data_IF_103197758304
#
_entry.id   IF_103197758304
#
_cell.length_a   1.000
_cell.length_b   1.000
_cell.length_c   1.000
_cell.angle_alpha   90.00
_cell.angle_beta   90.00
_cell.angle_gamma   90.00
#
_symmetry.space_group_name_H-M   'P 1'
#
loop_
_entity.id
_entity.type
_entity.pdbx_description
1 polymer ?
#
# COMPACT_ATOMS: atom_id res chain seq x y z
N UNK A 1 -0.75 46.05 -4.38
CA UNK A 1 -1.23 45.68 -5.72
C UNK A 1 -1.16 43.89 -5.84
N UNK A 2 -2.06 43.11 -6.41
CA UNK A 2 -2.73 41.58 -5.96
C UNK A 2 -1.55 40.72 -5.86
N UNK A 3 -2.04 39.81 -4.78
CA UNK A 3 -1.58 38.42 -4.13
C UNK A 3 -1.73 37.84 -5.65
N UNK A 4 -1.29 36.65 -6.38
CA UNK A 4 -1.92 35.55 -7.16
C UNK A 4 -1.50 34.27 -6.47
N UNK A 5 -2.80 33.87 -5.98
CA UNK A 5 -3.55 32.77 -5.41
C UNK A 5 -3.47 31.98 -6.93
N UNK A 6 -3.00 30.66 -6.67
CA UNK A 6 -2.93 29.77 -6.96
C UNK A 6 -4.23 28.94 -7.17
N UNK A 7 -4.97 28.46 -8.11
CA UNK A 7 -6.44 28.42 -8.14
C UNK A 7 -6.15 26.79 -8.57
N UNK A 8 -5.86 26.03 -7.81
CA UNK A 8 -6.05 24.62 -8.28
C UNK A 8 -7.37 24.40 -8.14
N UNK A 9 -8.01 24.41 -8.95
CA UNK A 9 -9.19 23.45 -9.64
C UNK A 9 -8.87 21.90 -10.08
N UNK A 10 -9.28 21.09 -9.17
CA UNK A 10 -9.09 19.65 -9.42
C UNK A 10 -9.39 19.55 -10.89
N UNK A 11 -8.77 18.50 -11.80
CA UNK A 11 -8.82 18.53 -13.41
C UNK A 11 -10.37 17.84 -13.50
N UNK A 12 -11.35 18.07 -13.94
CA UNK A 12 -12.52 17.61 -14.17
C UNK A 12 -12.12 16.79 -15.05
N UNK A 13 -12.36 15.39 -14.92
CA UNK A 13 -12.51 14.11 -15.30
C UNK A 13 -13.61 14.17 -16.63
N UNK A 14 -13.41 14.89 -17.98
CA UNK A 14 -14.47 15.01 -19.09
C UNK A 14 -14.81 13.40 -19.33
N UNK A 15 -15.36 12.87 -19.14
CA UNK A 15 -16.24 11.44 -19.74
C UNK A 15 -16.60 11.57 -20.98
N UNK A 16 -16.57 10.54 -21.96
CA UNK A 16 -17.17 10.69 -23.23
C UNK A 16 -18.79 10.61 -23.09
N UNK A 17 -19.42 11.56 -23.79
CA UNK A 17 -20.58 11.51 -24.11
C UNK A 17 -21.94 10.45 -23.87
N UNK A 18 -21.98 9.57 -24.08
CA UNK A 18 -22.08 8.03 -23.85
C UNK A 18 -21.78 7.17 -23.17
N UNK A 19 -21.09 7.91 -22.22
CA UNK A 19 -21.31 7.15 -20.12
C UNK A 19 -21.46 8.12 -19.34
N UNK A 20 -22.55 8.54 -18.98
CA UNK A 20 -23.04 8.98 -18.11
C UNK A 20 -23.00 8.16 -16.89
N UNK A 21 -22.03 8.20 -15.93
CA UNK A 21 -22.14 7.50 -14.90
C UNK A 21 -22.47 9.02 -14.10
N UNK A 22 -23.65 8.49 -13.03
CA UNK A 22 -23.75 9.68 -12.29
C UNK A 22 -23.05 9.31 -11.03
N UNK A 23 -21.58 9.79 -11.26
CA UNK A 23 -20.28 9.50 -10.46
C UNK A 23 -20.75 11.06 -9.03
N UNK A 24 -22.68 11.14 -8.33
CA UNK A 24 -22.50 11.71 -7.51
C UNK A 24 -22.30 10.50 -5.89
N UNK A 25 -21.15 10.96 -5.52
CA UNK A 25 -21.03 10.28 -4.39
C UNK A 25 -21.81 11.18 -3.37
N UNK A 26 -22.54 10.18 -2.48
CA UNK A 26 -24.11 10.99 -1.53
C UNK A 26 -23.00 12.39 -1.02
N UNK A 27 -23.67 13.48 -0.94
CA UNK A 27 -23.09 14.64 -0.21
C UNK A 27 -23.19 14.36 1.48
N UNK A 28 -24.09 13.27 1.98
CA UNK A 28 -24.16 13.51 3.13
C UNK A 28 -23.42 12.52 3.27
N UNK A 29 -22.31 11.73 3.87
CA UNK A 29 -21.88 10.21 4.31
C UNK A 29 -22.82 9.61 5.57
N UNK A 30 -22.31 8.16 5.64
CA UNK A 30 -23.36 7.70 7.06
C UNK A 30 -22.09 8.14 8.80
N UNK A 31 -22.85 8.68 9.35
CA UNK A 31 -21.89 9.13 10.64
C UNK A 31 -21.55 8.13 11.10
N UNK A 32 -20.35 8.02 11.96
CA UNK A 32 -19.54 6.95 12.93
C UNK A 32 -19.99 7.48 14.37
N UNK A 33 -21.16 6.62 14.94
CA UNK A 33 -21.50 6.95 16.27
C UNK A 33 -20.86 6.39 17.09
N UNK A 34 -19.78 5.32 17.11
CA UNK A 34 -19.12 4.69 17.91
C UNK A 34 -18.28 3.62 17.06
N UNK A 35 -16.72 3.20 17.87
CA UNK A 35 -16.08 2.13 17.96
C UNK A 35 -15.71 1.47 19.20
N UNK A 36 -16.54 0.27 19.33
CA UNK A 36 -16.30 -0.59 21.04
C UNK A 36 -15.05 -1.26 20.68
N UNK A 37 -13.83 -1.30 20.97
CA UNK A 37 -12.52 -2.28 20.78
C UNK A 37 -13.16 -3.40 21.92
N UNK A 38 -13.07 -4.69 21.82
CA UNK A 38 -13.33 -5.80 22.66
C UNK A 38 -11.71 -6.43 23.05
N UNK A 39 -11.96 -6.44 24.44
CA UNK A 39 -10.80 -6.84 25.19
C UNK A 39 -10.05 -8.47 24.43
N UNK A 40 -9.35 -8.39 23.55
CA UNK A 40 -8.58 -9.63 23.17
C UNK A 40 -7.16 -10.07 23.88
N UNK A 41 -7.57 -10.51 25.48
CA UNK A 41 -6.30 -10.53 26.18
C UNK A 41 -5.22 -11.89 25.15
N UNK A 42 -5.70 -12.72 24.56
CA UNK A 42 -4.44 -13.51 24.01
C UNK A 42 -3.81 -13.00 23.21
N UNK A 43 -4.50 -11.80 21.74
CA UNK A 43 -3.73 -11.59 20.91
C UNK A 43 -2.50 -9.50 20.71
N UNK A 44 -1.44 -10.24 20.63
CA UNK A 44 -0.36 -9.13 21.13
C UNK A 44 -1.10 -7.74 20.12
N UNK A 45 -0.94 -8.35 18.46
CA UNK A 45 -1.33 -7.42 17.27
C UNK A 45 -2.31 -7.04 16.83
N UNK A 46 -3.48 -7.98 16.88
CA UNK A 46 -5.02 -7.54 16.39
C UNK A 46 -6.15 -7.45 17.49
N UNK A 47 -6.70 -6.53 17.22
CA UNK A 47 -8.08 -6.64 18.47
C UNK A 47 -9.16 -7.03 17.36
N UNK A 48 -9.99 -6.87 18.04
CA UNK A 48 -11.74 -6.94 17.62
C UNK A 48 -12.89 -6.11 18.14
N UNK A 49 -13.65 -4.99 17.13
CA UNK A 49 -14.16 -3.99 17.32
C UNK A 49 -15.37 -4.14 16.88
N UNK A 50 -16.71 -3.30 17.36
CA UNK A 50 -17.90 -3.02 17.08
C UNK A 50 -18.29 -2.27 16.54
N UNK A 51 -18.63 -1.66 15.21
CA UNK A 51 -18.85 -0.14 14.81
C UNK A 51 -20.18 -0.14 14.83
N UNK A 52 -20.31 1.18 15.20
CA UNK A 52 -21.85 1.75 15.25
C UNK A 52 -22.03 2.91 14.59
N UNK A 53 -22.70 3.08 13.17
CA UNK A 53 -23.25 4.06 12.33
C UNK A 53 -24.86 4.30 12.20
N UNK A 54 -24.86 5.72 11.54
CA UNK A 54 -26.26 5.91 11.52
C UNK A 54 -26.04 6.17 10.03
N UNK A 55 -27.03 5.98 9.03
CA UNK A 55 -27.30 6.27 7.47
C UNK A 55 -28.36 7.89 7.73
N UNK A 56 -27.92 8.40 6.41
CA UNK A 56 -28.81 9.80 6.23
C UNK A 56 -30.54 9.21 5.95
N UNK A 57 -31.14 9.46 6.57
CA UNK A 57 -32.63 8.93 6.47
C UNK A 57 -33.53 8.19 6.46
N UNK A 58 -32.42 6.59 7.39
CA UNK A 58 -32.74 6.14 8.34
C UNK A 58 -32.93 5.90 9.28
N UNK A 59 -34.04 5.22 10.08
CA UNK A 59 -34.32 5.67 11.13
C UNK A 59 -33.34 4.95 12.21
N UNK A 60 -33.29 3.93 11.83
CA UNK A 60 -32.26 2.93 13.08
C UNK A 60 -31.02 3.30 12.47
N UNK A 61 -29.81 2.86 13.82
CA UNK A 61 -28.61 2.62 13.63
C UNK A 61 -27.91 1.03 13.02
N UNK A 62 -27.38 1.54 12.54
CA UNK A 62 -26.33 0.12 11.91
C UNK A 62 -25.12 -0.71 12.57
N UNK A 63 -25.06 -1.66 12.59
CA UNK A 63 -23.78 -2.22 13.31
C UNK A 63 -22.96 -2.85 12.28
N UNK A 64 -21.76 -2.67 12.85
CA UNK A 64 -20.88 -3.70 11.50
C UNK A 64 -19.45 -4.18 12.60
N UNK A 65 -18.68 -5.43 12.51
CA UNK A 65 -17.56 -6.20 13.02
C UNK A 65 -16.48 -5.63 11.92
N UNK A 66 -15.58 -5.68 12.76
CA UNK A 66 -13.83 -4.93 12.30
C UNK A 66 -12.73 -5.43 12.96
N UNK A 67 -11.86 -5.80 12.75
CA UNK A 67 -10.26 -6.02 13.15
C UNK A 67 -9.86 -4.70 13.22
N UNK A 68 -8.80 -4.72 14.27
CA UNK A 68 -7.82 -3.52 14.27
C UNK A 68 -6.51 -3.68 14.30
N UNK A 69 -5.44 -2.86 13.87
CA UNK A 69 -4.40 -3.17 14.66
C UNK A 69 -3.74 -2.33 16.00
N UNK A 70 -3.18 -3.26 16.92
CA UNK A 70 -3.14 -2.65 18.15
C UNK A 70 -1.61 -2.04 18.46
N UNK A 71 -0.63 -2.07 17.73
CA UNK A 71 0.44 -1.56 18.08
C UNK A 71 1.16 -0.59 17.20
N UNK A 72 1.03 -0.58 15.71
CA UNK A 72 1.47 0.44 14.32
C UNK A 72 0.35 1.20 14.08
N UNK A 73 0.49 2.04 13.78
CA UNK A 73 -0.23 3.01 12.82
C UNK A 73 -0.46 4.71 12.97
N UNK A 74 -0.90 5.34 12.50
CA UNK A 74 -1.55 6.35 13.10
C UNK A 74 -2.97 6.81 12.88
N UNK A 75 -3.91 7.13 13.84
CA UNK A 75 -5.37 6.93 13.83
C UNK A 75 -6.25 8.54 13.46
N UNK A 76 -6.97 7.65 12.92
CA UNK A 76 -7.63 9.34 12.46
C UNK A 76 -7.67 10.17 13.33
N UNK A 77 -7.46 11.55 12.74
CA UNK A 77 -7.60 12.67 13.66
C UNK A 77 -6.77 13.15 14.62
N UNK A 78 -5.46 12.58 14.63
CA UNK A 78 -3.57 12.70 15.30
C UNK A 78 -3.84 13.74 14.31
N UNK A 79 -2.24 14.64 14.27
CA UNK A 79 -1.64 15.88 13.52
C UNK A 79 -0.98 15.10 13.05
N UNK A 80 -1.69 15.99 11.68
CA UNK A 80 -1.49 14.58 9.71
C UNK A 80 -1.98 13.64 9.89
N UNK A 81 -2.65 13.25 10.67
CA UNK A 81 -3.80 11.94 10.44
C UNK A 81 -4.40 12.08 8.99
N UNK A 82 -4.80 11.10 8.23
CA UNK A 82 -5.37 10.47 7.78
C UNK A 82 -7.30 11.19 8.19
N UNK A 83 -8.31 12.23 7.18
CA UNK A 83 -9.23 11.34 7.39
C UNK A 83 -10.40 10.41 7.91
N UNK A 84 -9.82 9.05 7.52
CA UNK A 84 -10.75 8.15 7.19
C UNK A 84 -9.79 6.89 7.26
N UNK A 85 -9.83 6.27 8.22
CA UNK A 85 -9.10 5.08 8.14
C UNK A 85 -7.97 4.90 9.09
N UNK A 86 -7.05 4.42 9.38
CA UNK A 86 -5.89 4.49 10.07
C UNK A 86 -4.70 4.32 8.91
N UNK A 87 -3.52 4.88 9.06
CA UNK A 87 -2.20 4.83 8.13
C UNK A 87 -1.65 4.16 8.87
N UNK A 88 -1.54 2.87 8.76
CA UNK A 88 -0.79 1.57 9.16
C UNK A 88 0.81 1.46 8.43
N UNK A 89 0.60 1.59 7.42
CA UNK A 89 1.86 1.07 6.71
C UNK A 89 2.03 1.98 5.26
N UNK A 90 2.93 1.62 5.01
CA UNK A 90 3.52 2.25 3.63
C UNK A 90 3.96 1.06 2.75
N UNK A 91 3.76 1.11 1.43
CA UNK A 91 3.89 0.05 0.56
C UNK A 91 4.90 1.05 -0.99
N UNK A 92 5.84 0.43 -1.09
CA UNK A 92 6.85 1.09 -1.45
C UNK A 92 7.05 0.38 -3.28
N UNK A 93 6.68 1.32 -4.03
CA UNK A 93 6.97 0.86 -5.85
C UNK A 93 8.29 1.63 -6.04
N UNK A 94 8.93 1.06 -5.79
CA UNK A 94 10.63 0.90 -6.40
C UNK A 94 11.21 0.57 -7.59
N UNK A 95 11.61 1.33 -8.55
CA UNK A 95 11.71 1.38 -9.73
C UNK A 95 13.52 1.23 -10.02
N UNK A 96 14.22 -0.23 -10.28
CA UNK A 96 15.70 -0.09 -10.58
C UNK A 96 16.00 1.12 -11.83
N UNK A 97 17.35 1.48 -11.79
CA UNK A 97 17.65 2.41 -12.96
C UNK A 97 19.46 1.60 -13.14
N UNK A 98 20.08 1.30 -14.15
CA UNK A 98 21.81 0.82 -14.13
C UNK A 98 22.37 1.60 -15.11
N UNK A 99 23.07 2.38 -15.39
CA UNK A 99 23.92 2.54 -16.54
C UNK A 99 24.66 1.42 -17.06
N UNK A 100 25.41 0.97 -15.97
CA UNK A 100 26.63 -0.23 -16.29
C UNK A 100 25.68 -1.65 -16.40
N UNK A 101 24.50 -1.64 -15.99
CA UNK A 101 23.73 -3.21 -16.49
C UNK A 101 22.51 -2.88 -16.73
N UNK A 102 22.16 -2.44 -18.34
CA UNK A 102 21.10 -2.41 -18.34
C UNK A 102 20.15 -2.95 -18.53
N UNK A 103 20.30 -4.50 -18.62
CA UNK A 103 19.25 -5.85 -18.33
C UNK A 103 18.78 -5.65 -16.90
N UNK A 104 19.11 -4.84 -16.05
CA UNK A 104 18.36 -4.67 -14.82
C UNK A 104 18.39 -3.36 -14.60
N UNK A 105 17.79 -2.17 -15.55
CA UNK A 105 16.89 -1.08 -15.29
C UNK A 105 15.72 -1.66 -15.87
N UNK A 106 14.80 -0.43 -15.57
CA UNK A 106 13.45 -0.66 -15.23
C UNK A 106 12.59 -2.23 -14.29
N UNK A 107 13.21 -2.75 -13.49
CA UNK A 107 12.77 -3.84 -12.81
C UNK A 107 12.63 -3.27 -11.91
N UNK A 108 11.08 -3.61 -11.46
CA UNK A 108 10.66 -3.48 -9.95
C UNK A 108 11.07 -4.10 -8.66
N UNK A 109 11.44 -3.63 -7.54
CA UNK A 109 11.63 -4.76 -6.72
C UNK A 109 10.62 -4.76 -6.03
N UNK A 110 10.84 -6.56 -5.70
CA UNK A 110 9.53 -6.86 -5.14
C UNK A 110 10.19 -7.75 -4.03
N UNK A 111 9.09 -8.44 -3.20
CA UNK A 111 9.79 -9.12 -2.04
C UNK A 111 8.95 -10.47 -2.23
N UNK A 112 9.47 -11.50 -1.64
CA UNK A 112 8.69 -12.86 -1.50
C UNK A 112 9.09 -13.36 -0.41
N UNK A 113 7.75 -13.53 0.62
CA UNK A 113 7.92 -14.19 1.89
C UNK A 113 6.47 -14.52 2.15
N UNK A 114 6.71 -15.94 3.47
CA UNK A 114 5.92 -16.45 3.94
C UNK A 114 4.87 -15.66 4.80
N UNK A 115 3.44 -15.98 4.70
CA UNK A 115 3.08 -15.28 5.16
C UNK A 115 1.46 -16.32 5.91
N UNK A 116 1.97 -16.33 7.48
CA UNK A 116 1.07 -17.00 8.16
C UNK A 116 -0.34 -17.37 7.65
N UNK A 117 -0.93 -16.07 7.75
CA UNK A 117 -2.58 -16.13 7.50
C UNK A 117 -2.94 -16.55 6.33
N UNK A 118 -2.38 -16.80 5.20
CA UNK A 118 -3.07 -17.25 4.49
C UNK A 118 -2.10 -18.80 3.72
N UNK A 119 -1.28 -18.83 4.87
CA UNK A 119 -0.47 -20.08 4.50
C UNK A 119 0.29 -20.66 3.39
N UNK A 120 1.00 -19.57 2.62
CA UNK A 120 1.76 -19.40 1.18
C UNK A 120 2.59 -18.44 1.32
N UNK A 121 3.40 -18.17 0.44
CA UNK A 121 4.25 -16.99 0.30
C UNK A 121 3.84 -16.52 -0.43
N UNK A 122 4.13 -15.27 -0.22
CA UNK A 122 3.44 -14.18 -1.43
C UNK A 122 4.16 -12.86 -2.38
N UNK A 123 3.78 -12.75 -3.35
CA UNK A 123 4.61 -11.96 -4.06
C UNK A 123 4.28 -10.65 -3.24
N UNK A 124 5.00 -9.67 -2.74
CA UNK A 124 4.33 -8.43 -2.94
C UNK A 124 5.17 -7.06 -3.05
N UNK A 125 5.00 -5.67 -2.90
CA UNK A 125 5.76 -4.59 -2.79
C UNK A 125 6.41 -4.65 -1.39
N UNK A 126 7.67 -4.20 -1.37
CA UNK A 126 8.13 -4.04 -0.04
C UNK A 126 7.56 -3.27 0.63
N UNK A 127 7.30 -3.44 1.82
CA UNK A 127 6.44 -2.40 3.05
C UNK A 127 6.57 -2.78 4.26
N UNK A 128 6.14 -2.32 5.44
CA UNK A 128 6.25 -2.25 6.58
C UNK A 128 5.15 -1.13 7.72
N UNK A 129 5.00 -1.32 8.92
CA UNK A 129 4.30 -0.75 9.17
C UNK A 129 5.19 0.38 9.67
N UNK A 130 3.78 1.16 9.75
CA UNK A 130 4.38 2.69 10.64
C UNK A 130 4.56 2.88 12.01
N UNK A 131 6.01 2.54 12.52
CA UNK A 131 6.11 3.41 14.17
C UNK A 131 5.39 4.28 14.62
N UNK A 132 4.71 4.29 16.04
CA UNK A 132 3.93 5.38 16.53
C UNK A 132 4.74 6.76 17.25
N UNK A 133 4.84 7.44 16.37
CA UNK A 133 5.47 8.76 16.84
C UNK A 133 7.09 9.08 15.90
N UNK A 134 7.02 7.55 14.41
CA UNK A 134 7.79 8.26 13.26
C UNK A 134 7.23 9.93 12.72
N UNK A 135 8.47 10.37 12.49
CA UNK A 135 7.94 12.07 11.80
C UNK A 135 7.28 12.04 11.02
N UNK A 136 7.51 11.21 9.88
CA UNK A 136 6.59 10.89 8.77
C UNK A 136 6.53 10.07 8.18
N UNK A 137 5.43 9.25 7.72
CA UNK A 137 4.92 8.08 6.62
C UNK A 137 6.12 7.57 5.56
N UNK A 138 6.76 8.60 5.27
CA UNK A 138 8.21 8.83 4.03
C UNK A 138 9.09 8.04 4.61
N UNK A 139 9.67 8.85 6.21
CA UNK A 139 10.70 8.08 6.74
C UNK A 139 10.64 6.38 6.73
N UNK A 140 9.20 5.62 7.28
CA UNK A 140 8.73 4.54 7.16
C UNK A 140 9.64 3.82 5.52
N UNK A 141 9.01 4.38 4.46
CA UNK A 141 9.59 3.73 3.42
C UNK A 141 10.76 3.45 2.93
N UNK A 142 11.20 4.82 3.67
CA UNK A 142 12.85 4.58 3.60
C UNK A 142 13.67 3.51 4.14
N UNK A 143 13.00 3.49 5.57
CA UNK A 143 13.49 2.51 6.57
C UNK A 143 13.47 1.45 5.79
N UNK A 144 12.48 0.77 5.16
CA UNK A 144 11.45 -0.35 5.58
C UNK A 144 12.35 -1.02 3.85
N UNK A 145 12.39 -0.05 2.91
CA UNK A 145 13.34 -0.67 1.26
C UNK A 145 14.55 -0.67 1.82
N UNK A 146 15.33 -0.19 2.95
CA UNK A 146 16.59 -0.20 3.45
C UNK A 146 16.77 -1.98 4.26
N UNK A 147 15.69 -2.45 4.84
CA UNK A 147 16.19 -3.45 5.94
C UNK A 147 15.23 -4.94 4.93
N UNK A 148 14.34 -4.45 3.89
CA UNK A 148 13.92 -5.45 3.87
C UNK A 148 14.63 -6.17 2.10
N UNK A 149 15.16 -5.14 1.87
CA UNK A 149 15.98 -5.22 0.50
C UNK A 149 17.44 -4.86 0.78
N UNK A 150 17.60 -3.97 1.43
CA UNK A 150 19.24 -3.36 1.56
C UNK A 150 19.66 -2.62 0.50
N UNK A 151 18.64 -1.67 -0.68
CA UNK A 151 18.31 -0.90 -1.55
C UNK A 151 18.39 0.18 -0.50
N UNK A 152 18.79 1.37 -1.15
CA UNK A 152 18.58 2.93 -0.72
C UNK A 152 18.14 2.89 -2.00
N UNK A 153 16.71 3.81 -1.91
CA UNK A 153 16.45 4.56 -2.93
C UNK A 153 16.21 6.35 -2.96
N UNK A 154 16.17 6.95 -3.90
CA UNK A 154 16.23 8.08 -4.79
C UNK A 154 14.85 8.82 -5.22
N UNK A 155 14.84 10.18 -5.55
CA UNK A 155 13.42 10.62 -6.24
C UNK A 155 12.36 10.22 -5.96
N UNK A 156 11.52 10.20 -3.98
CA UNK A 156 10.80 9.70 -2.87
C UNK A 156 10.03 10.50 -3.40
N UNK A 157 8.50 10.02 -4.21
CA UNK A 157 7.23 10.57 -4.08
C UNK A 157 6.31 9.68 -3.45
N UNK A 158 5.51 10.81 -2.65
CA UNK A 158 4.30 10.09 -1.98
C UNK A 158 3.27 10.64 -2.86
N UNK A 159 2.69 9.07 -2.89
CA UNK A 159 1.28 9.17 -4.34
C UNK A 159 0.02 9.11 -2.74
N UNK A 160 -0.84 8.07 -2.83
CA UNK A 160 -2.09 8.05 -2.30
C UNK A 160 -2.25 7.14 -1.18
N UNK A 161 -3.20 7.31 -0.73
CA UNK A 161 -3.69 6.44 0.92
C UNK A 161 -4.83 5.25 0.03
N UNK A 162 -4.52 4.19 0.37
CA UNK A 162 -5.95 3.09 0.14
C UNK A 162 -5.89 2.24 1.03
N UNK A 163 -7.23 2.00 1.50
CA UNK A 163 -7.69 0.66 2.12
C UNK A 163 -7.31 -0.25 2.07
N UNK A 164 -6.70 -1.55 2.51
CA UNK A 164 -5.92 -2.57 2.75
C UNK A 164 -7.34 -4.05 1.98
N UNK A 165 -8.11 -4.06 3.36
CA UNK A 165 -9.18 -4.53 3.24
C UNK A 165 -10.63 -3.64 3.79
N UNK A 166 -10.82 -2.95 3.31
CA UNK A 166 -12.06 -2.05 3.69
C UNK A 166 -13.37 -2.82 4.49
N UNK A 167 -13.56 -4.07 3.89
CA UNK A 167 -14.42 -4.64 4.52
C UNK A 167 -14.54 -5.25 6.13
N UNK A 168 -13.30 -5.79 6.22
CA UNK A 168 -13.21 -6.21 7.33
C UNK A 168 -12.28 -5.34 8.77
N UNK A 169 -11.71 -4.16 8.10
CA UNK A 169 -10.54 -3.66 8.77
C UNK A 169 -10.31 -1.68 8.33
N UNK A 170 -10.48 -1.20 9.00
CA UNK A 170 -10.05 0.41 9.06
C UNK A 170 -8.78 0.65 8.57
N UNK A 171 -8.04 -0.15 8.23
CA UNK A 171 -5.96 -0.07 7.95
C UNK A 171 -6.16 0.15 6.69
N UNK A 172 -5.42 1.01 6.55
CA UNK A 172 -4.54 1.95 5.55
C UNK A 172 -3.17 1.55 4.95
N UNK A 173 -2.81 1.92 4.08
CA UNK A 173 -1.41 2.10 3.05
C UNK A 173 -1.21 2.97 2.21
N UNK A 174 0.21 4.02 2.74
CA UNK A 174 0.24 4.66 1.72
C UNK A 174 1.32 4.26 0.82
N UNK A 175 0.73 4.53 -0.52
CA UNK A 175 1.71 4.61 -1.94
C UNK A 175 2.75 5.68 -1.80
N UNK A 176 4.06 5.05 -1.60
CA UNK A 176 5.33 5.68 -2.09
C UNK A 176 6.51 5.19 -3.27
N UNK A 177 6.42 6.51 -4.23
CA UNK A 177 7.33 5.45 -5.02
C UNK A 177 8.88 5.80 -4.94
N UNK A 178 9.67 5.33 -5.89
CA UNK A 178 11.27 5.59 -5.64
C UNK A 178 11.82 5.04 -6.46
N UNK A 179 13.34 5.54 -6.73
CA UNK A 179 14.00 5.04 -7.89
C UNK A 179 15.32 4.62 -7.37
N UNK A 180 15.87 3.26 -7.56
CA UNK A 180 16.97 2.73 -6.46
C UNK A 180 18.19 2.62 -8.01
N UNK A 181 19.33 3.35 -7.94
CA UNK A 181 20.47 3.32 -8.87
C UNK A 181 21.39 2.09 -8.33
N UNK A 182 20.82 1.50 -9.14
CA UNK A 182 22.14 0.01 -8.73
C UNK A 182 23.34 0.35 -8.90
N UNK A 183 24.32 1.38 -9.23
CA UNK A 183 25.17 1.62 -9.39
C UNK A 183 25.73 3.04 -8.75
N UNK A 184 24.90 3.21 -7.80
CA UNK A 184 25.25 4.07 -6.50
C UNK A 184 26.03 3.13 -5.48
N UNK A 185 27.37 3.43 -4.88
CA UNK A 185 28.45 3.06 -3.98
C UNK A 185 27.50 2.63 -2.89
N UNK A 186 26.23 2.47 -2.40
CA UNK A 186 25.50 2.15 -1.58
C UNK A 186 24.18 0.82 -1.42
N UNK A 187 24.61 0.68 -3.13
CA UNK A 187 23.37 -0.56 -4.16
C UNK A 187 24.48 -1.26 -4.44
N UNK A 188 25.32 -1.26 -4.61
CA UNK A 188 26.76 -2.52 -5.53
C UNK A 188 26.60 -3.46 -4.72
N UNK A 189 26.56 -3.57 -3.19
CA UNK A 189 26.98 -4.91 -2.15
C UNK A 189 25.39 -4.75 -0.95
N UNK A 190 24.63 -4.21 -1.21
CA UNK A 190 23.18 -4.22 -0.88
C UNK A 190 22.48 -5.26 -0.26
N UNK A 191 22.41 -5.58 1.32
CA UNK A 191 21.90 -6.64 1.86
C UNK A 191 20.57 -6.24 2.43
N UNK A 192 19.65 -7.14 2.64
CA UNK A 192 18.69 -6.78 3.73
C UNK A 192 19.23 -7.02 5.25
N UNK A 193 18.32 -5.94 6.27
CA UNK A 193 18.59 -6.66 7.55
C UNK A 193 17.47 -6.59 8.24
N UNK A 194 16.97 -8.07 7.80
CA UNK A 194 15.62 -8.19 8.03
C UNK A 194 15.26 -8.59 9.47
N UNK A 195 14.31 -8.24 10.20
CA UNK A 195 13.79 -8.62 11.77
C UNK A 195 13.34 -10.13 11.72
N UNK A 196 12.95 -10.93 12.57
CA UNK A 196 13.03 -12.12 13.27
C UNK A 196 11.96 -12.37 12.77
N UNK A 197 11.02 -11.95 12.34
CA UNK A 197 9.60 -12.35 11.81
C UNK A 197 9.61 -12.25 10.40
N UNK A 198 10.43 -11.43 9.80
CA UNK A 198 10.95 -11.73 8.33
C UNK A 198 11.60 -12.69 8.03
N UNK A 199 11.81 -13.81 8.74
CA UNK A 199 13.19 -14.69 8.74
C UNK A 199 13.06 -15.71 7.14
N UNK A 200 11.55 -15.47 6.48
CA UNK A 200 11.52 -16.03 4.65
C UNK A 200 11.70 -15.13 3.95
N UNK A 201 11.95 -13.54 4.08
CA UNK A 201 11.65 -12.39 3.38
C UNK A 201 13.05 -12.69 1.83
N UNK A 202 12.42 -12.28 0.88
CA UNK A 202 13.47 -12.32 0.20
C UNK A 202 13.33 -11.26 -1.17
N UNK A 203 14.33 -10.44 -1.38
CA UNK A 203 14.59 -9.58 -2.34
C UNK A 203 14.02 -9.90 -3.96
N UNK A 204 13.34 -9.83 -4.75
CA UNK A 204 13.52 -9.78 -6.12
C UNK A 204 13.66 -8.77 -7.33
N UNK A 205 14.26 -8.37 -7.96
CA UNK A 205 14.01 -7.45 -9.04
C UNK A 205 13.60 -8.32 -10.11
N UNK A 206 11.96 -8.20 -10.98
CA UNK A 206 11.26 -8.74 -12.08
C UNK A 206 10.84 -7.25 -12.49
N UNK A 207 11.11 -7.90 -14.41
CA UNK A 207 11.00 -6.90 -15.76
C UNK A 207 9.71 -6.08 -15.41
N UNK A 208 9.49 -4.95 -15.56
CA UNK A 208 8.56 -4.07 -15.79
C UNK A 208 7.51 -4.76 -16.97
N UNK A 209 8.49 -4.93 -17.58
CA UNK A 209 8.27 -5.66 -19.26
C UNK A 209 7.51 -7.02 -18.53
N UNK A 210 6.78 -7.57 -19.63
CA UNK A 210 5.87 -8.92 -19.26
C UNK A 210 5.78 -8.87 -17.65
N UNK A 211 5.87 -8.11 -16.52
CA UNK A 211 5.55 -8.05 -15.27
C UNK A 211 4.55 -8.89 -14.79
N UNK A 212 3.13 -8.86 -14.97
CA UNK A 212 1.83 -9.52 -15.02
C UNK A 212 2.23 -11.11 -15.31
N UNK A 213 3.04 -11.29 -16.78
CA UNK A 213 3.01 -12.92 -17.04
C UNK A 213 4.08 -13.34 -16.01
N UNK A 214 4.89 -12.70 -16.26
CA UNK A 214 6.09 -13.36 -15.03
C UNK A 214 5.08 -13.76 -13.78
N UNK A 215 5.08 -12.40 -13.12
CA UNK A 215 4.55 -13.33 -11.87
C UNK A 215 3.43 -14.16 -11.47
N UNK A 216 2.43 -13.93 -12.59
CA UNK A 216 1.52 -15.32 -12.86
C UNK A 216 2.25 -16.47 -12.87
N UNK A 217 3.23 -16.74 -13.97
CA UNK A 217 3.51 -17.38 -14.57
C UNK A 217 4.92 -18.07 -13.23
N UNK A 218 5.31 -17.57 -11.85
CA UNK A 218 5.85 -18.37 -10.89
C UNK A 218 5.00 -18.72 -10.37
N UNK A 219 3.77 -17.74 -10.13
CA UNK A 219 2.94 -18.51 -9.07
C UNK A 219 1.99 -19.47 -9.63
N UNK A 220 1.98 -20.05 -10.79
CA UNK A 220 1.66 -21.03 -11.46
C UNK A 220 2.29 -22.00 -11.26
N UNK A 221 3.27 -21.72 -11.12
CA UNK A 221 4.50 -23.02 -11.32
C UNK A 221 4.70 -23.50 -9.74
N UNK A 222 4.15 -22.40 -8.37
CA UNK A 222 4.45 -23.06 -7.07
C UNK A 222 2.92 -23.52 -6.42
N UNK A 223 2.92 -24.50 -5.86
CA UNK A 223 1.57 -24.37 -5.23
C UNK A 223 1.45 -23.73 -3.73
N UNK A 224 2.58 -23.61 -3.82
CA UNK A 224 2.78 -22.35 -2.39
C UNK A 224 3.04 -20.94 -2.31
N UNK A 225 2.21 -20.41 -3.90
CA UNK A 225 2.89 -19.14 -4.16
C UNK A 225 1.41 -18.55 -4.21
N UNK A 226 1.20 -17.19 -3.45
CA UNK A 226 0.12 -16.16 -4.35
C UNK A 226 0.78 -14.93 -4.54
N UNK A 227 0.13 -14.49 -5.13
CA UNK A 227 0.07 -12.69 -5.29
C UNK A 227 -0.53 -11.63 -4.34
N UNK A 228 0.22 -10.74 -4.19
CA UNK A 228 -0.49 -9.62 -3.24
C UNK A 228 -1.41 -9.30 -3.87
N UNK A 229 -2.71 -8.63 -3.71
CA UNK A 229 -3.61 -8.27 -4.57
C UNK A 229 -3.21 -6.29 -5.07
N UNK A 230 -2.34 -5.88 -4.21
CA UNK A 230 -1.84 -4.43 -4.68
C UNK A 230 -0.93 -4.70 -5.66
N UNK A 231 -0.20 -5.45 -5.91
CA UNK A 231 0.67 -5.73 -6.83
C UNK A 231 0.08 -6.57 -8.12
N UNK A 232 -1.00 -7.35 -7.92
CA UNK A 232 -1.37 -8.35 -9.01
C UNK A 232 -2.04 -6.97 -9.48
N UNK A 233 -2.69 -6.08 -8.75
CA UNK A 233 -3.80 -5.25 -9.58
C UNK A 233 -2.91 -3.85 -10.42
N UNK A 234 -1.80 -4.12 -9.92
CA UNK A 234 -0.52 -3.22 -10.52
C UNK A 234 -0.45 -3.90 -12.10
N UNK A 235 0.30 -4.91 -11.79
CA UNK A 235 0.95 -5.73 -12.55
C UNK A 235 -0.10 -5.88 -13.97
N UNK A 236 -1.31 -5.99 -13.65
CA UNK A 236 -1.95 -6.67 -14.16
C UNK A 236 -2.67 -5.31 -14.94
N UNK A 237 -2.99 -3.90 -14.26
CA UNK A 237 -3.49 -2.75 -15.34
C UNK A 237 -2.11 -2.81 -16.42
N UNK A 238 -0.95 -2.81 -15.96
CA UNK A 238 -0.01 -1.96 -17.08
C UNK A 238 -0.06 -3.22 -18.02
N UNK A 239 -0.62 -4.97 -18.01
CA UNK A 239 -0.88 -5.80 -18.83
C UNK A 239 -2.00 -5.19 -19.98
N UNK A 240 -3.07 -4.83 -19.16
CA UNK A 240 -4.25 -4.66 -19.67
C UNK A 240 -4.03 -3.01 -20.80
N UNK A 241 -3.51 -2.17 -20.03
CA UNK A 241 -3.16 -1.07 -20.87
C UNK A 241 -2.47 -1.06 -22.56
N UNK A 242 -1.51 -2.10 -21.91
CA UNK A 242 -0.97 -2.42 -23.49
C UNK A 242 -2.10 -3.51 -24.41
N UNK A 243 -2.95 -4.20 -24.09
CA UNK A 243 -3.92 -4.57 -24.72
C UNK A 243 -5.18 -4.11 -25.40
N UNK A 244 -5.18 -2.73 -24.64
CA UNK A 244 -6.41 -1.67 -25.50
C UNK A 244 -5.94 -0.67 -26.13
N UNK A 245 -4.48 -0.66 -26.22
CA UNK A 245 -4.10 0.43 -27.36
C UNK A 245 -3.53 -0.19 -28.69
#
# INVERSE_FOLDING_TARGET
MADQAHDERPPTLSLPAHVQVDLAVPAVPPTLEARTKHATQALRWLGLETITYTVPGEPDTRVYEGVYRRQHGIPPHEQNAPEHGTLDATDILAVTKSATRPELANQLVAVLQYRPPVNAYTLELPSGCIDRGETSPENTAVRELKEETGFTGTNWNIDTMYAYEPSVMGACGLLVRCEVDLDAPENIHAKPQLEDDEFSLTTLLIPLDGLYHRLKEFADQHDNVILDSRLAAFAYGLQFAKMVQ
#
